data_IF_829138925354
#
_entry.id   IF_829138925354
#
_cell.length_a   1.000
_cell.length_b   1.000
_cell.length_c   1.000
_cell.angle_alpha   90.00
_cell.angle_beta   90.00
_cell.angle_gamma   90.00
#
_symmetry.space_group_name_H-M   'P 1'
#
loop_
_entity.id
_entity.type
_entity.pdbx_description
1 polymer ?
#
# COMPACT_ATOMS: atom_id res chain seq x y z
N UNK A 1 4.34 -30.19 -3.82
CA UNK A 1 5.04 -29.51 -3.89
C UNK A 1 4.17 -28.61 -4.60
N UNK A 2 3.70 -27.93 -4.35
CA UNK A 2 3.32 -26.00 -5.05
C UNK A 2 3.53 -25.23 -4.36
N UNK A 3 4.47 -24.50 -6.03
CA UNK A 3 5.62 -23.46 -5.14
C UNK A 3 4.71 -22.24 -4.94
N UNK A 4 4.55 -21.80 -3.34
CA UNK A 4 3.73 -20.83 -3.06
C UNK A 4 4.23 -19.14 -4.30
N UNK A 5 3.11 -18.98 -5.23
CA UNK A 5 3.60 -17.68 -5.62
C UNK A 5 2.97 -16.52 -4.51
N UNK A 6 4.16 -16.20 -4.43
CA UNK A 6 4.21 -15.08 -3.15
C UNK A 6 3.70 -14.03 -3.92
N UNK A 7 2.53 -13.62 -3.64
CA UNK A 7 1.72 -12.38 -4.14
C UNK A 7 2.10 -11.55 -3.91
N UNK A 8 1.70 -9.98 -4.66
CA UNK A 8 1.83 -8.98 -4.02
C UNK A 8 1.20 -8.49 -3.09
N UNK A 9 1.70 -7.90 -1.54
CA UNK A 9 1.33 -7.68 -0.17
C UNK A 9 1.22 -5.98 -0.27
N UNK A 10 0.20 -5.65 0.29
CA UNK A 10 0.07 -4.48 0.92
C UNK A 10 0.67 -4.62 2.07
N UNK A 11 2.01 -3.48 1.97
CA UNK A 11 3.15 -3.90 3.31
C UNK A 11 3.55 -2.18 4.00
N UNK A 12 2.96 -1.37 2.88
CA UNK A 12 2.77 -0.29 4.35
C UNK A 12 1.42 0.62 4.02
N UNK A 13 0.67 1.05 5.17
CA UNK A 13 -0.50 1.96 5.08
C UNK A 13 0.30 3.34 5.60
N UNK A 14 0.44 4.60 5.13
CA UNK A 14 0.43 5.77 6.19
C UNK A 14 -0.80 6.50 6.05
N UNK A 15 -1.17 6.40 7.37
CA UNK A 15 -2.25 7.11 7.42
C UNK A 15 -1.98 8.12 8.99
N UNK A 16 -2.39 9.37 8.84
CA UNK A 16 -3.01 9.99 9.84
C UNK A 16 -1.41 10.70 10.09
N UNK A 17 -0.80 11.55 9.22
CA UNK A 17 0.24 12.16 9.02
C UNK A 17 1.14 13.20 10.04
N UNK A 18 1.64 13.87 11.14
CA UNK A 18 1.86 14.88 11.78
C UNK A 18 1.13 15.76 11.81
N UNK A 19 1.18 15.95 10.23
CA UNK A 19 0.33 17.47 9.91
C UNK A 19 -0.83 17.06 9.21
N UNK A 20 -1.91 16.60 9.71
CA UNK A 20 -3.00 16.78 8.55
C UNK A 20 -3.19 17.64 7.49
N UNK A 21 -2.83 18.71 7.85
CA UNK A 21 -2.83 19.58 6.63
C UNK A 21 -2.06 19.28 4.92
N UNK A 22 -1.01 18.76 5.92
CA UNK A 22 -0.38 18.40 4.28
C UNK A 22 -0.53 16.68 3.70
N UNK A 23 -0.77 16.53 2.63
CA UNK A 23 -1.66 15.30 2.24
C UNK A 23 -0.60 14.40 2.27
N UNK A 24 -0.04 13.57 2.83
CA UNK A 24 1.14 12.48 2.52
C UNK A 24 0.30 10.93 2.91
N UNK A 25 -0.71 10.97 2.93
CA UNK A 25 -1.09 9.34 3.19
C UNK A 25 -0.65 8.42 2.09
N UNK A 26 -0.40 7.66 2.25
CA UNK A 26 -0.25 6.51 1.01
C UNK A 26 -0.30 4.76 1.20
N UNK A 27 -0.27 4.13 0.15
CA UNK A 27 -0.55 2.86 0.55
C UNK A 27 1.02 2.37 -0.38
N UNK A 28 1.77 1.24 0.34
CA UNK A 28 3.26 1.21 -0.22
C UNK A 28 2.19 -0.66 -0.61
N UNK A 29 2.73 -1.00 -1.86
CA UNK A 29 2.67 -2.77 -2.01
C UNK A 29 4.18 -3.31 -1.92
N UNK A 30 4.37 -4.29 -1.99
CA UNK A 30 6.03 -5.43 -1.72
C UNK A 30 5.60 -6.62 -3.10
N UNK A 31 6.90 -6.88 -3.36
CA UNK A 31 6.74 -8.35 -4.19
C UNK A 31 7.52 -9.07 -3.41
N UNK A 32 7.20 -9.78 -2.44
CA UNK A 32 8.17 -10.87 -2.37
C UNK A 32 8.24 -12.07 -2.84
N UNK A 33 7.96 -11.85 -4.26
CA UNK A 33 8.31 -13.03 -5.20
C UNK A 33 9.72 -12.98 -5.97
N UNK A 34 10.04 -13.70 -7.03
CA UNK A 34 11.45 -14.18 -7.59
C UNK A 34 10.99 -14.02 -8.81
N UNK A 35 10.45 -12.87 -9.52
CA UNK A 35 9.76 -11.67 -10.67
C UNK A 35 9.40 -11.27 -10.71
N UNK A 36 9.38 -9.96 -11.84
CA UNK A 36 8.54 -9.18 -12.25
C UNK A 36 7.29 -9.43 -11.96
N UNK A 37 5.92 -8.38 -11.46
CA UNK A 37 4.13 -8.89 -11.75
C UNK A 37 4.05 -7.49 -12.39
N UNK A 38 3.28 -7.74 -13.34
CA UNK A 38 2.59 -7.11 -14.19
C UNK A 38 1.09 -6.55 -13.31
N UNK A 39 1.05 -5.33 -13.30
CA UNK A 39 -0.03 -4.73 -12.24
C UNK A 39 -1.23 -4.53 -13.42
N UNK A 40 -1.10 -4.44 -14.32
CA UNK A 40 -2.54 -3.68 -15.53
C UNK A 40 -3.08 -4.16 -15.22
N UNK A 41 -4.56 -3.29 -14.85
CA UNK A 41 -5.90 -3.37 -14.39
C UNK A 41 -5.94 -4.06 -13.03
N UNK A 42 -5.20 -4.29 -12.46
CA UNK A 42 -5.50 -4.23 -10.64
C UNK A 42 -5.78 -3.19 -10.19
N UNK A 43 -6.42 -3.26 -9.09
CA UNK A 43 -6.93 -2.16 -8.16
C UNK A 43 -6.70 -2.04 -6.81
N UNK A 44 -6.55 -1.14 -6.22
CA UNK A 44 -7.00 -0.89 -4.74
C UNK A 44 -8.49 -1.03 -4.59
N UNK A 45 -9.19 -1.26 -3.39
CA UNK A 45 -10.51 -0.76 -3.26
C UNK A 45 -10.72 -1.26 -1.62
N UNK A 46 -12.03 -0.25 -1.31
CA UNK A 46 -12.60 0.01 0.07
C UNK A 46 -11.74 1.07 0.70
N UNK A 47 -10.84 1.07 1.21
CA UNK A 47 -10.82 2.27 1.91
C UNK A 47 -10.01 3.34 0.82
N UNK A 48 -9.45 2.79 -0.16
CA UNK A 48 -9.10 4.18 -1.13
C UNK A 48 -9.66 3.00 -2.54
N UNK A 49 -9.92 3.93 -3.33
CA UNK A 49 -9.98 3.36 -5.47
C UNK A 49 -8.52 3.80 -5.51
N UNK A 50 -7.78 2.86 -6.29
CA UNK A 50 -6.95 3.24 -7.50
C UNK A 50 -6.76 2.15 -8.51
N UNK A 51 -6.95 2.33 -10.11
CA UNK A 51 -6.56 1.45 -11.29
C UNK A 51 -5.38 1.45 -11.63
N UNK A 52 -4.70 0.52 -11.81
CA UNK A 52 -3.21 0.55 -12.20
C UNK A 52 -3.50 0.80 -13.32
N UNK A 53 -2.64 1.56 -14.09
CA UNK A 53 -2.67 2.09 -15.80
C UNK A 53 -1.39 0.48 -16.60
N UNK A 54 -2.02 0.36 -17.31
CA UNK A 54 -1.18 -0.59 -18.57
C UNK A 54 0.21 -0.07 -18.69
N UNK A 55 0.92 -1.68 -18.15
CA UNK A 55 2.45 -1.56 -18.05
C UNK A 55 3.13 -0.76 -16.56
N UNK A 56 2.10 -0.73 -15.60
CA UNK A 56 2.31 -0.58 -14.20
C UNK A 56 2.91 -2.15 -13.89
N UNK A 57 4.11 -2.13 -13.62
CA UNK A 57 5.14 -3.43 -12.98
C UNK A 57 5.65 -3.44 -11.78
N UNK A 58 5.93 -4.08 -10.83
CA UNK A 58 6.43 -4.39 -9.76
C UNK A 58 7.70 -5.36 -9.73
N UNK A 59 9.30 -5.02 -9.54
CA UNK A 59 10.23 -6.03 -9.93
C UNK A 59 10.11 -7.16 -8.90
N UNK A 60 10.89 -7.94 -8.88
CA UNK A 60 11.24 -8.91 -7.43
C UNK A 60 11.54 -8.28 -6.43
N UNK A 61 11.71 -8.19 -5.33
CA UNK A 61 11.62 -8.13 -3.80
C UNK A 61 11.58 -5.93 -3.81
N UNK A 62 10.82 -5.58 -5.06
CA UNK A 62 10.70 -3.98 -5.33
C UNK A 62 9.47 -3.50 -4.40
N UNK A 63 9.53 -2.40 -4.01
CA UNK A 63 8.17 -1.81 -3.96
C UNK A 63 7.81 -0.54 -4.55
N UNK A 64 6.60 -0.28 -4.57
CA UNK A 64 5.92 0.43 -5.15
C UNK A 64 4.79 1.01 -4.34
N UNK A 65 4.81 2.65 -4.50
CA UNK A 65 3.64 3.91 -3.54
C UNK A 65 2.96 4.30 -4.17
N UNK A 66 1.55 4.40 -3.43
CA UNK A 66 -0.01 5.09 -4.34
C UNK A 66 0.25 5.74 -2.95
N UNK A 67 -0.36 6.91 -3.82
CA UNK A 67 -0.46 8.13 -2.43
C UNK A 67 -1.71 9.25 -3.02
N UNK A 68 -1.81 9.83 -2.10
CA UNK A 68 -3.44 10.87 -2.33
C UNK A 68 -2.94 11.84 -2.95
N UNK A 69 -1.61 12.19 -2.99
CA UNK A 69 -0.93 13.42 -3.53
C UNK A 69 0.96 13.04 -3.84
N UNK A 70 0.77 12.82 -5.13
CA UNK A 70 2.11 11.97 -4.96
C UNK A 70 3.04 13.44 -5.49
N UNK A 71 2.84 14.77 -5.64
CA UNK A 71 3.92 15.73 -5.38
C UNK A 71 4.48 16.01 -4.16
N UNK A 72 2.73 16.14 -3.41
CA UNK A 72 3.62 16.12 -2.14
C UNK A 72 4.00 15.30 -1.57
N UNK A 73 4.40 13.99 -1.71
CA UNK A 73 5.29 13.30 -1.43
C UNK A 73 6.97 13.07 -2.06
N UNK A 74 6.57 13.73 -3.35
CA UNK A 74 7.71 13.86 -4.05
C UNK A 74 8.71 14.96 -2.99
N UNK A 75 8.03 16.24 -2.74
CA UNK A 75 8.29 17.45 -2.43
C UNK A 75 9.06 17.47 -0.35
N UNK A 76 8.08 16.16 0.04
CA UNK A 76 8.34 16.49 1.41
C UNK A 76 9.07 15.43 1.95
N UNK A 77 9.26 14.08 1.16
CA UNK A 77 9.37 13.32 1.55
C UNK A 77 10.14 12.57 0.61
N UNK A 78 11.33 13.18 -0.38
CA UNK A 78 12.02 12.50 -1.79
C UNK A 78 11.23 11.15 -2.12
N UNK A 79 10.03 10.92 -2.01
CA UNK A 79 9.63 9.57 -2.60
C UNK A 79 8.75 9.76 -4.10
N UNK A 80 8.70 8.78 -4.74
CA UNK A 80 7.84 8.92 -6.12
C UNK A 80 6.72 7.80 -5.52
N UNK A 81 5.89 8.36 -6.32
CA UNK A 81 4.36 7.69 -5.68
C UNK A 81 3.30 7.84 -7.19
N UNK A 82 2.59 6.72 -7.28
CA UNK A 82 1.61 6.56 -7.88
C UNK A 82 0.66 7.48 -7.39
N UNK A 83 -0.31 7.88 -8.15
CA UNK A 83 -1.31 7.96 -7.85
C UNK A 83 -2.37 9.56 -8.42
N UNK A 84 -2.95 10.65 -8.23
CA UNK A 84 -4.04 10.74 -6.68
C UNK A 84 -4.45 9.01 -6.85
N UNK A 85 -5.23 8.45 -5.62
CA UNK A 85 -5.99 7.69 -5.33
C UNK A 85 -7.32 8.75 -4.77
N UNK A 86 -8.61 8.17 -4.94
CA UNK A 86 -9.43 8.62 -4.43
C UNK A 86 -9.54 8.14 -2.85
N UNK A 87 -10.88 8.40 -2.42
CA UNK A 87 -11.15 8.13 -0.77
C UNK A 87 -10.26 8.89 -0.33
N UNK A 88 -9.92 7.96 1.24
CA UNK A 88 -9.31 8.97 2.51
C UNK A 88 -8.59 7.16 3.26
N UNK A 89 -7.41 7.42 3.77
CA UNK A 89 -7.49 6.25 4.55
C UNK A 89 -7.81 7.07 6.55
N UNK A 90 -8.71 6.49 6.59
CA UNK A 90 -9.99 6.77 7.51
C UNK A 90 -8.55 6.37 8.82
N UNK A 91 -8.57 7.41 9.66
CA UNK A 91 -7.83 7.58 11.47
C UNK A 91 -8.27 6.23 12.26
N UNK A 92 -9.60 5.77 11.82
CA UNK A 92 -10.14 4.70 13.02
C UNK A 92 -9.99 3.76 11.84
N UNK A 93 -9.36 3.71 11.37
CA UNK A 93 -9.50 2.02 10.37
C UNK A 93 -9.80 1.46 9.58
N UNK A 94 -10.08 1.13 8.13
CA UNK A 94 -10.49 0.66 7.08
C UNK A 94 -10.12 -0.51 6.52
N UNK A 95 -10.76 -1.55 6.22
CA UNK A 95 -10.59 -2.43 4.78
C UNK A 95 -9.94 -2.22 3.18
N UNK A 96 -8.81 -2.29 3.50
CA UNK A 96 -7.99 -1.75 2.31
C UNK A 96 -7.80 -3.72 1.56
N UNK A 97 -8.18 -3.80 0.39
CA UNK A 97 -8.08 -4.92 -0.57
C UNK A 97 -7.36 -4.13 -1.93
N UNK A 98 -6.38 -5.42 -2.12
CA UNK A 98 -5.72 -5.33 -3.62
C UNK A 98 -6.38 -6.20 -4.12
N UNK A 99 -6.83 -6.42 -5.38
CA UNK A 99 -7.34 -7.13 -6.13
C UNK A 99 -7.08 -7.01 -7.65
N UNK A 100 -6.35 -8.08 -8.28
CA UNK A 100 -6.14 -8.53 -9.69
C UNK A 100 -6.97 -7.88 -10.72
N UNK A 101 -6.41 -8.25 -11.86
CA UNK A 101 -7.54 -7.74 -13.25
C UNK A 101 -8.30 -8.60 -13.44
N UNK A 102 -8.30 -9.44 -12.91
CA UNK A 102 -10.02 -10.40 -13.25
C UNK A 102 -10.34 -9.88 -11.65
N UNK A 103 -10.83 -9.08 -11.11
CA UNK A 103 -11.40 -8.80 -9.68
C UNK A 103 -11.29 -9.76 -8.33
N UNK A 104 -10.40 -10.55 -8.78
CA UNK A 104 -9.81 -11.70 -7.25
C UNK A 104 -9.03 -10.73 -6.43
N UNK A 105 -9.46 -11.31 -5.37
CA UNK A 105 -8.90 -10.58 -4.27
C UNK A 105 -7.15 -10.82 -4.16
N UNK A 106 -6.43 -10.28 -3.98
CA UNK A 106 -5.11 -10.61 -3.96
C UNK A 106 -4.02 -10.73 -2.76
N UNK A 107 -4.68 -9.58 -2.28
CA UNK A 107 -4.25 -8.87 -0.44
C UNK A 107 -5.14 -8.40 0.42
N UNK A 108 -5.64 -8.21 2.03
CA UNK A 108 -6.65 -7.52 2.48
C UNK A 108 -6.14 -7.14 3.74
N UNK A 109 -6.54 -5.89 4.27
CA UNK A 109 -5.43 -5.74 5.44
C UNK A 109 -6.74 -4.75 6.02
N UNK A 110 -7.42 -5.12 7.23
CA UNK A 110 -7.86 -4.25 7.91
C UNK A 110 -6.92 -3.66 9.63
N UNK A 111 -6.66 -2.01 8.58
CA UNK A 111 -5.49 -1.34 9.24
C UNK A 111 -5.69 -0.78 11.03
N UNK A 112 -6.90 -1.23 11.45
CA UNK A 112 -6.83 -0.89 12.51
C UNK A 112 -6.58 -1.95 13.74
N UNK A 113 -7.22 -3.69 13.58
CA UNK A 113 -7.36 -4.38 14.14
C UNK A 113 -6.38 -5.22 13.71
N UNK A 114 -4.97 -5.24 14.03
CA UNK A 114 -3.66 -5.95 14.59
C UNK A 114 -3.48 -7.28 13.52
N UNK A 115 -1.81 -7.62 14.06
CA UNK A 115 -1.29 -8.20 13.75
C UNK A 115 -0.97 -9.16 12.22
N UNK A 116 -0.11 -9.26 11.12
CA UNK A 116 1.07 -8.54 11.68
C UNK A 116 1.43 -6.97 11.52
N UNK A 117 0.49 -6.32 11.84
CA UNK A 117 0.47 -4.46 11.83
C UNK A 117 0.86 -4.62 13.75
N UNK A 118 1.54 -4.10 14.40
CA UNK A 118 1.98 -3.83 15.65
C UNK A 118 0.34 -2.67 15.91
N UNK A 119 -0.70 -2.54 17.06
CA UNK A 119 -1.20 -1.60 17.23
C UNK A 119 -0.53 -0.16 17.55
N UNK A 120 -0.96 0.65 16.96
CA UNK A 120 -0.49 2.30 16.71
C UNK A 120 -0.26 2.58 18.25
N UNK A 121 0.88 3.17 18.90
CA UNK A 121 0.74 3.71 19.60
C UNK A 121 0.14 5.00 19.92
N UNK A 122 -0.49 6.00 20.26
CA UNK A 122 -1.11 6.54 20.55
C UNK A 122 -0.74 8.10 19.88
N UNK A 123 -0.54 8.41 18.60
CA UNK A 123 -0.59 10.05 18.23
C UNK A 123 1.24 10.95 18.25
N UNK A 124 1.57 9.97 17.54
CA UNK A 124 3.08 10.41 17.43
C UNK A 124 3.71 10.62 15.74
N UNK A 125 2.86 10.24 14.54
CA UNK A 125 3.63 10.41 13.29
C UNK A 125 3.63 9.29 13.00
N UNK A 126 3.93 8.10 13.10
CA UNK A 126 4.44 6.51 12.73
C UNK A 126 3.86 6.09 11.47
N UNK A 127 4.93 6.05 10.93
CA UNK A 127 4.92 5.24 9.29
C UNK A 127 4.92 3.92 10.16
N UNK A 128 4.09 3.11 9.68
CA UNK A 128 3.44 1.30 9.74
C UNK A 128 4.65 0.74 8.49
N UNK A 129 5.64 0.45 9.22
CA UNK A 129 6.83 -0.64 8.54
C UNK A 129 6.76 -1.47 8.66
N UNK A 130 6.43 -2.54 7.50
CA UNK A 130 6.39 -3.94 8.24
C UNK A 130 8.16 -4.49 9.18
N UNK A 131 7.89 -4.82 10.48
CA UNK A 131 9.34 -5.31 11.08
C UNK A 131 10.01 -6.57 10.65
N UNK A 132 9.59 -7.19 8.97
CA UNK A 132 10.64 -8.22 8.45
C UNK A 132 10.10 -8.85 7.19
N UNK A 133 10.48 -8.74 6.19
CA UNK A 133 10.32 -9.58 5.07
C UNK A 133 10.77 -10.77 5.23
N UNK A 134 11.39 -10.83 5.73
CA UNK A 134 12.16 -12.33 5.88
C UNK A 134 12.51 -13.02 7.10
N UNK A 135 11.08 -13.40 7.41
CA UNK A 135 11.34 -14.54 9.05
C UNK A 135 10.16 -15.50 8.60
#
# INVERSE_FOLDING_TARGET
>A
MLGASSAIVINEIHHNPPDNTVRQEFVELFNPGDGEVDLSGWRLSGAVDYVFSEGVKIGAGAYLVIAEDPDTLRETLNSSALGPYDGKLDSDGETLRLRDSNDEVVDLVDYKTGFPWPVAPSGEGASMELLNPDL
#
